data_IF_594919125345
#
_entry.id   IF_594919125345
#
_cell.length_a   1.000
_cell.length_b   1.000
_cell.length_c   1.000
_cell.angle_alpha   90.00
_cell.angle_beta   90.00
_cell.angle_gamma   90.00
#
_symmetry.space_group_name_H-M   'P 1'
#
loop_
_entity.id
_entity.type
_entity.pdbx_description
1 polymer ?
#
# COMPACT_ATOMS: atom_id res chain seq x y z
N UNK A 1 9.17 13.40 -4.68
CA UNK A 1 10.95 12.75 -4.70
C UNK A 1 11.27 12.36 -4.40
N UNK A 2 12.94 11.59 -4.04
CA UNK A 2 13.42 10.86 -3.63
C UNK A 2 13.35 11.04 -1.60
N UNK A 3 13.45 11.57 -1.56
CA UNK A 3 13.52 12.73 -0.02
C UNK A 3 12.11 12.35 0.51
N UNK A 4 10.94 11.98 0.36
CA UNK A 4 9.51 12.04 0.40
C UNK A 4 9.60 13.98 0.78
N UNK A 5 9.89 14.43 -0.09
CA UNK A 5 9.21 16.37 -0.20
C UNK A 5 8.44 16.10 -1.28
N UNK A 6 7.72 16.78 -0.52
CA UNK A 6 6.51 17.32 -2.08
C UNK A 6 7.20 18.62 -2.62
N UNK A 7 6.69 18.37 -4.30
CA UNK A 7 7.78 19.26 -4.63
C UNK A 7 6.14 19.54 -5.62
N UNK A 8 4.94 19.26 -5.67
CA UNK A 8 3.61 19.61 -5.97
C UNK A 8 2.77 19.77 -5.51
N UNK A 9 1.26 20.24 -4.81
CA UNK A 9 0.50 20.38 -4.47
C UNK A 9 -0.83 20.87 -5.02
N UNK A 10 -1.73 20.43 -5.49
CA UNK A 10 -2.81 21.00 -5.52
C UNK A 10 -4.64 20.46 -5.44
N UNK A 11 -5.43 21.09 -4.90
CA UNK A 11 -6.93 21.00 -4.47
C UNK A 11 -7.49 20.93 -5.44
N UNK A 12 -8.44 19.61 -5.75
CA UNK A 12 -9.38 19.52 -6.81
C UNK A 12 -11.03 19.56 -6.48
N UNK A 13 -11.65 20.48 -6.47
CA UNK A 13 -12.96 20.54 -6.72
C UNK A 13 -14.27 19.51 -7.40
N UNK A 14 -13.27 19.87 -8.81
CA UNK A 14 -14.35 18.97 -9.48
C UNK A 14 -14.07 17.66 -9.40
N UNK A 15 -15.48 16.64 -10.19
CA UNK A 15 -15.49 15.22 -10.13
C UNK A 15 -14.77 14.97 -11.54
N UNK A 16 -14.12 15.51 -12.20
CA UNK A 16 -13.70 15.26 -13.40
C UNK A 16 -12.06 16.19 -13.70
N UNK A 17 -11.32 15.12 -13.75
CA UNK A 17 -9.76 15.82 -13.66
C UNK A 17 -9.01 15.72 -14.98
N UNK A 18 -8.47 16.63 -15.33
CA UNK A 18 -7.85 16.34 -16.31
C UNK A 18 -5.94 17.50 -16.51
N UNK A 19 -5.44 17.15 -16.32
CA UNK A 19 -3.89 18.33 -16.31
C UNK A 19 -2.71 17.68 -16.82
N UNK A 20 -1.83 17.84 -17.48
CA UNK A 20 -1.19 17.76 -18.18
C UNK A 20 0.50 18.63 -17.42
N UNK A 21 1.32 17.91 -17.17
CA UNK A 21 2.14 18.35 -16.49
C UNK A 21 3.72 18.38 -17.07
N UNK A 22 4.68 19.52 -17.00
CA UNK A 22 5.49 19.13 -17.65
C UNK A 22 7.05 19.00 -16.46
N UNK A 23 7.63 17.94 -16.63
CA UNK A 23 8.41 17.55 -15.52
C UNK A 23 10.05 17.75 -16.50
N UNK A 24 10.27 18.50 -17.21
CA UNK A 24 11.67 18.92 -17.63
C UNK A 24 12.25 19.34 -16.74
N UNK A 25 12.14 20.22 -16.17
CA UNK A 25 12.98 20.94 -14.81
C UNK A 25 13.05 19.99 -13.68
N UNK A 26 12.35 18.57 -13.46
CA UNK A 26 12.46 17.81 -12.52
C UNK A 26 13.96 17.29 -13.04
N UNK A 27 14.31 16.82 -11.72
CA UNK A 27 15.71 15.89 -11.76
C UNK A 27 15.88 14.50 -11.71
N UNK A 28 16.65 13.84 -12.72
CA UNK A 28 16.92 12.59 -12.52
C UNK A 28 16.35 11.95 -11.55
N UNK A 29 15.53 10.79 -10.98
CA UNK A 29 14.41 9.98 -10.13
C UNK A 29 13.44 9.55 -10.16
N UNK A 30 13.12 8.78 -9.04
CA UNK A 30 11.98 8.33 -8.64
C UNK A 30 11.37 9.25 -8.08
N UNK A 31 9.85 9.25 -8.21
CA UNK A 31 9.10 10.31 -7.90
C UNK A 31 7.35 9.38 -7.79
N UNK A 32 6.81 9.98 -7.08
CA UNK A 32 5.16 9.48 -6.70
C UNK A 32 4.46 10.74 -6.98
N UNK A 33 3.35 10.20 -7.71
CA UNK A 33 2.23 11.22 -8.04
C UNK A 33 0.66 10.17 -7.27
N UNK A 34 0.47 11.09 -6.26
CA UNK A 34 -0.68 10.51 -5.63
C UNK A 34 -1.51 11.62 -5.75
N UNK A 35 -2.68 10.87 -6.18
CA UNK A 35 -4.07 11.20 -6.24
C UNK A 35 -5.16 10.78 -4.70
N UNK A 36 -5.81 11.29 -3.93
CA UNK A 36 -5.98 11.05 -2.11
C UNK A 36 -7.70 11.59 -2.28
N UNK A 37 -8.34 11.18 -1.92
CA UNK A 37 -9.67 11.31 -1.52
C UNK A 37 -10.14 11.11 0.17
N UNK A 38 -11.07 11.24 0.18
CA UNK A 38 -11.29 10.88 1.90
C UNK A 38 -11.19 9.19 1.69
N UNK A 39 -11.33 8.68 1.67
CA UNK A 39 -11.12 7.31 1.38
C UNK A 39 -10.47 6.58 0.76
N UNK A 40 -9.75 6.87 -0.03
CA UNK A 40 -8.99 5.99 -0.85
C UNK A 40 -7.68 7.28 -1.23
N UNK A 41 -6.45 6.57 -1.34
CA UNK A 41 -5.20 6.88 -2.16
C UNK A 41 -4.54 6.14 -3.55
N UNK A 42 -4.83 6.73 -4.57
CA UNK A 42 -3.53 6.55 -6.15
C UNK A 42 -2.86 6.60 -6.13
N UNK A 43 -1.74 5.84 -6.02
CA UNK A 43 0.11 5.98 -6.27
C UNK A 43 0.30 5.77 -7.37
N UNK A 44 0.96 6.16 -8.05
CA UNK A 44 1.87 6.37 -9.50
C UNK A 44 3.59 6.65 -8.88
N UNK A 45 4.33 5.41 -9.36
CA UNK A 45 5.27 5.87 -8.75
C UNK A 45 5.98 5.60 -10.37
N UNK A 46 6.64 6.99 -10.97
CA UNK A 46 7.47 6.78 -11.80
C UNK A 46 8.84 7.12 -12.33
N UNK A 47 9.72 7.00 -13.01
CA UNK A 47 11.03 7.09 -12.66
C UNK A 47 11.05 8.01 -14.10
N UNK A 48 12.20 9.43 -13.83
CA UNK A 48 12.47 10.30 -14.63
C UNK A 48 13.98 9.73 -14.89
N UNK A 49 14.58 9.59 -16.17
CA UNK A 49 15.81 9.28 -16.75
C UNK A 49 16.19 10.23 -17.76
N UNK A 50 16.93 10.16 -18.56
CA UNK A 50 17.86 11.74 -18.97
C UNK A 50 16.88 11.52 -20.51
N UNK A 51 16.06 10.97 -20.92
CA UNK A 51 15.61 11.09 -22.26
C UNK A 51 13.78 10.54 -22.16
N UNK A 52 13.35 10.20 -20.91
CA UNK A 52 12.10 9.50 -20.96
C UNK A 52 11.84 9.35 -19.51
N UNK A 53 10.29 9.21 -19.18
CA UNK A 53 9.85 9.45 -18.09
C UNK A 53 8.62 7.44 -18.06
N UNK A 54 9.02 6.89 -17.36
CA UNK A 54 8.75 5.28 -17.10
C UNK A 54 7.49 5.24 -15.84
N UNK A 55 6.16 4.50 -16.37
CA UNK A 55 5.45 4.49 -14.77
C UNK A 55 6.07 3.30 -14.29
N UNK A 56 6.20 3.11 -12.92
CA UNK A 56 6.94 1.81 -13.05
C UNK A 56 6.24 0.74 -12.31
N UNK A 57 5.04 1.64 -11.45
CA UNK A 57 3.91 1.11 -10.43
C UNK A 57 2.81 1.81 -10.70
N UNK A 58 1.44 1.12 -10.43
CA UNK A 58 0.52 2.26 -9.54
C UNK A 58 0.00 1.17 -8.36
N UNK A 59 -0.32 2.00 -7.28
CA UNK A 59 -1.36 0.99 -6.16
C UNK A 59 -2.09 2.01 -5.72
N UNK A 60 -3.42 0.92 -5.59
CA UNK A 60 -4.64 1.66 -4.43
C UNK A 60 -4.75 1.27 -3.34
N UNK A 61 -5.09 2.55 -1.94
CA UNK A 61 -4.86 2.13 -1.12
C UNK A 61 -6.22 2.87 -0.71
N UNK A 62 -7.24 1.35 0.45
CA UNK A 62 -8.32 1.61 0.50
C UNK A 62 -8.68 1.93 2.17
N UNK A 63 -9.90 2.53 2.87
CA UNK A 63 -9.53 2.15 3.91
C UNK A 63 -9.87 0.80 4.65
N UNK A 64 -10.78 0.32 4.14
CA UNK A 64 -10.32 -1.27 3.86
C UNK A 64 -9.24 -1.88 3.50
N UNK A 65 -8.29 -2.67 3.81
CA UNK A 65 -7.36 -3.65 3.80
C UNK A 65 -7.65 -4.19 2.05
N UNK A 66 -7.16 -3.83 1.39
CA UNK A 66 -6.55 -4.98 -0.34
C UNK A 66 -5.71 -6.04 -0.31
N UNK A 67 -6.03 -6.89 -0.30
CA UNK A 67 -5.17 -8.54 0.23
C UNK A 67 -5.49 -8.91 -1.59
N UNK A 68 -4.00 -8.71 -1.90
CA UNK A 68 -3.63 -9.37 -3.19
C UNK A 68 -2.91 -10.66 -3.35
N UNK A 69 -3.31 -11.65 -3.64
CA UNK A 69 -2.63 -13.33 -3.12
C UNK A 69 -2.02 -13.51 -4.54
N UNK A 70 -0.96 -13.99 -4.85
CA UNK A 70 0.02 -14.26 -6.03
C UNK A 70 0.68 -15.22 -5.16
N UNK A 71 0.71 -17.13 -5.86
CA UNK A 71 1.50 -17.60 -5.62
C UNK A 71 1.34 -17.78 -4.13
N UNK A 72 2.68 -18.11 -3.21
CA UNK A 72 2.64 -17.94 -2.12
C UNK A 72 3.13 -17.08 -1.54
N UNK A 73 2.49 -15.63 -1.77
CA UNK A 73 2.67 -14.21 -1.97
C UNK A 73 1.37 -13.58 -1.61
N UNK A 74 1.21 -12.68 -0.48
CA UNK A 74 0.16 -11.76 -0.10
C UNK A 74 0.53 -10.51 -0.14
N UNK A 75 0.03 -9.72 -0.85
CA UNK A 75 -0.16 -8.09 -0.55
C UNK A 75 -0.79 -7.67 0.19
N UNK A 76 -0.64 -6.80 0.86
CA UNK A 76 -1.72 -6.08 1.83
C UNK A 76 -1.44 -4.42 1.88
N UNK A 77 -2.58 -4.03 1.26
CA UNK A 77 -2.40 -2.43 1.29
C UNK A 77 -3.76 -2.16 1.70
N UNK A 78 -3.58 -1.05 2.78
CA UNK A 78 -4.32 -0.07 3.48
C UNK A 78 -4.08 1.23 3.81
N UNK A 79 -5.53 2.04 3.19
CA UNK A 79 -5.18 3.69 3.34
C UNK A 79 -5.87 3.59 5.04
N UNK A 80 -4.80 4.63 5.96
CA UNK A 80 -4.89 4.90 7.23
C UNK A 80 -4.96 5.85 7.08
N UNK A 81 -6.08 6.30 7.20
CA UNK A 81 -6.73 8.27 6.73
C UNK A 81 -6.68 8.65 8.67
N UNK A 82 -6.74 8.13 9.23
CA UNK A 82 -6.93 8.68 10.80
C UNK A 82 -5.45 8.15 11.18
N UNK A 83 -4.36 7.59 10.40
CA UNK A 83 -3.08 7.29 11.12
C UNK A 83 -2.81 7.01 12.75
N UNK A 84 -3.70 6.00 12.84
CA UNK A 84 -3.58 5.19 13.85
C UNK A 84 -2.51 3.88 13.90
N UNK A 85 -2.54 3.50 14.94
CA UNK A 85 -1.79 2.56 14.50
C UNK A 85 -2.41 1.38 13.98
N UNK A 86 -1.65 0.77 13.14
CA UNK A 86 -2.30 -0.81 12.37
C UNK A 86 -1.31 -1.90 12.96
N UNK A 87 -2.07 -2.81 13.27
CA UNK A 87 -1.41 -4.34 14.03
C UNK A 87 -1.54 -5.22 12.94
N UNK A 88 -0.79 -5.92 12.29
CA UNK A 88 -0.95 -7.35 11.35
C UNK A 88 -0.60 -8.79 12.13
N UNK A 89 -1.22 -9.57 12.23
CA UNK A 89 -1.10 -11.03 12.94
C UNK A 89 -1.16 -11.60 11.98
N UNK A 90 -0.65 -13.35 11.84
CA UNK A 90 -1.06 -14.59 11.00
C UNK A 90 -1.14 -15.15 12.19
N UNK A 91 -2.15 -16.24 12.04
CA UNK A 91 -2.47 -17.39 12.66
C UNK A 91 -2.08 -18.55 11.83
N UNK A 92 -1.88 -19.65 12.38
CA UNK A 92 -2.03 -21.22 11.63
C UNK A 92 -3.30 -21.87 11.95
N UNK A 93 -3.63 -22.92 11.52
CA UNK A 93 -4.37 -23.63 12.04
C UNK A 93 -5.00 -24.02 13.29
N UNK A 94 -3.56 -23.96 14.13
CA UNK A 94 -4.20 -24.13 15.70
C UNK A 94 -4.19 -22.63 16.57
N UNK A 95 -4.37 -21.88 15.69
CA UNK A 95 -4.30 -20.47 16.20
C UNK A 95 -3.49 -19.52 16.88
N UNK A 96 -2.09 -20.79 16.68
CA UNK A 96 -1.10 -19.89 17.49
C UNK A 96 -0.87 -18.81 16.18
N UNK A 97 -0.03 -17.48 17.06
CA UNK A 97 0.55 -16.26 16.24
C UNK A 97 1.67 -17.36 15.28
N UNK A 98 2.30 -16.89 14.39
CA UNK A 98 3.01 -17.02 13.65
C UNK A 98 4.21 -15.63 12.77
N UNK A 99 3.59 -15.24 12.80
CA UNK A 99 3.98 -13.29 12.57
C UNK A 99 3.25 -12.25 13.04
N UNK A 100 3.90 -11.43 13.22
CA UNK A 100 3.19 -10.10 14.42
C UNK A 100 3.98 -9.06 14.06
N UNK A 101 3.39 -8.05 13.45
CA UNK A 101 4.33 -6.47 13.28
C UNK A 101 2.65 -5.00 13.40
N UNK A 102 3.56 -4.32 13.91
CA UNK A 102 2.70 -3.45 14.21
C UNK A 102 3.17 -1.71 13.67
N UNK A 103 2.53 -0.89 12.71
CA UNK A 103 3.23 -0.10 12.21
C UNK A 103 2.67 1.06 13.16
N UNK A 104 3.20 2.28 13.26
CA UNK A 104 2.66 3.40 13.35
C UNK A 104 2.84 4.59 12.88
N UNK A 105 1.13 4.76 12.69
CA UNK A 105 0.82 6.00 12.36
C UNK A 105 0.98 6.85 10.38
N UNK A 106 1.62 5.18 9.97
CA UNK A 106 1.49 5.83 8.62
C UNK A 106 0.93 5.67 7.95
N UNK A 107 0.31 6.96 7.24
CA UNK A 107 -0.77 7.37 5.90
C UNK A 107 -0.95 5.89 5.50
N UNK A 108 -0.64 5.41 4.66
CA UNK A 108 -0.12 4.51 3.61
C UNK A 108 0.44 3.31 3.99
N UNK A 109 -0.23 1.83 4.35
CA UNK A 109 0.45 0.90 5.09
C UNK A 109 0.70 -0.12 3.79
N UNK A 110 1.83 -0.20 3.03
CA UNK A 110 1.91 -1.91 2.63
C UNK A 110 2.33 -2.66 2.69
N UNK A 111 2.71 -3.99 2.45
CA UNK A 111 3.19 -5.08 3.34
C UNK A 111 3.13 -5.84 2.28
N UNK A 112 4.39 -6.94 1.73
CA UNK A 112 4.18 -7.94 1.73
C UNK A 112 4.69 -9.35 1.75
N UNK A 113 4.24 -10.33 2.08
CA UNK A 113 4.37 -12.03 3.26
C UNK A 113 4.31 -12.83 2.10
N UNK A 114 5.35 -13.03 2.71
CA UNK A 114 5.92 -14.51 1.88
C UNK A 114 5.94 -15.65 2.21
N UNK A 115 5.29 -16.90 2.14
CA UNK A 115 4.81 -18.20 2.83
C UNK A 115 5.32 -18.96 2.07
N UNK A 116 6.75 -18.93 1.04
CA UNK A 116 7.74 -20.00 0.36
C UNK A 116 8.29 -20.79 1.73
N UNK A 117 8.17 -20.46 2.46
CA UNK A 117 9.12 -21.15 3.67
C UNK A 117 7.96 -21.80 4.87
N UNK A 118 7.15 -21.36 4.93
CA UNK A 118 5.80 -21.74 5.72
C UNK A 118 5.16 -23.21 5.70
N UNK A 119 4.90 -23.67 6.69
CA UNK A 119 4.35 -25.03 6.53
C UNK A 119 3.66 -24.88 6.05
N UNK A 120 2.99 -26.18 5.25
CA UNK A 120 1.71 -26.20 4.58
C UNK A 120 0.67 -26.11 5.58
N UNK A 121 -0.33 -25.46 4.96
CA UNK A 121 -1.84 -25.65 5.94
C UNK A 121 -2.54 -24.19 5.62
N UNK A 122 -3.69 -24.10 6.24
CA UNK A 122 -4.18 -22.84 6.73
C UNK A 122 -3.96 -21.43 6.72
N UNK A 123 -3.57 -20.17 6.52
CA UNK A 123 -3.41 -19.33 7.71
C UNK A 123 -4.47 -18.24 7.60
N UNK A 124 -4.75 -17.42 8.63
CA UNK A 124 -5.47 -16.31 8.68
C UNK A 124 -4.76 -15.10 9.16
N UNK A 125 -4.52 -14.10 8.03
CA UNK A 125 -4.29 -12.86 8.66
C UNK A 125 -5.19 -11.99 8.98
N UNK A 126 -4.96 -11.18 10.30
CA UNK A 126 -6.00 -10.26 10.60
C UNK A 126 -5.46 -9.15 11.12
N UNK A 127 -6.00 -8.20 10.72
CA UNK A 127 -5.36 -6.48 10.79
C UNK A 127 -6.47 -5.65 11.02
N UNK A 128 -5.70 -5.18 12.17
CA UNK A 128 -7.09 -3.98 13.13
C UNK A 128 -6.25 -2.64 13.13
N UNK A 129 -6.92 -1.56 13.15
CA UNK A 129 -6.91 -0.51 12.30
C UNK A 129 -7.98 0.24 13.41
N UNK A 130 -7.40 0.50 14.81
CA UNK A 130 -8.84 1.55 15.62
C UNK A 130 -9.42 0.27 15.96
N UNK A 131 -10.67 0.48 15.86
CA UNK A 131 -11.86 -0.48 16.64
C UNK A 131 -12.54 -1.33 15.48
N UNK A 132 -11.80 -0.90 14.16
CA UNK A 132 -12.05 -2.40 13.06
C UNK A 132 -10.93 -3.51 12.69
N UNK A 133 -11.40 -4.33 12.32
CA UNK A 133 -11.09 -5.54 12.73
C UNK A 133 -11.23 -6.76 10.91
N UNK A 134 -10.25 -6.70 10.47
CA UNK A 134 -10.08 -7.32 9.31
C UNK A 134 -9.35 -8.52 9.30
N UNK A 135 -9.94 -9.68 8.39
CA UNK A 135 -9.81 -10.88 8.06
C UNK A 135 -9.18 -11.31 6.91
N UNK A 136 -8.45 -12.09 6.75
CA UNK A 136 -8.48 -12.66 5.25
C UNK A 136 -7.42 -13.87 5.65
N UNK A 137 -8.15 -14.83 4.86
CA UNK A 137 -7.48 -16.71 4.93
C UNK A 137 -7.02 -16.80 3.82
N UNK A 138 -6.44 -17.29 3.66
CA UNK A 138 -4.70 -18.19 2.91
C UNK A 138 -4.45 -19.81 3.06
N UNK A 139 -4.71 -20.55 2.07
CA UNK A 139 -4.04 -21.80 2.01
C UNK A 139 -2.72 -22.09 1.47
N UNK A 140 -2.13 -22.74 2.09
CA UNK A 140 -0.61 -23.00 1.28
C UNK A 140 -0.65 -24.05 1.03
N UNK A 141 0.04 -24.73 -0.01
CA UNK A 141 0.20 -26.26 -0.65
C UNK A 141 1.28 -26.64 -0.98
#
# INVERSE_FOLDING_TARGET
>A
DQNAQTIYSENILNTNYSKKFNLKDLEIGTYNFIIENPISSLVYTFVIDSNEIKIKNKVEYTAKPIFRITGNKISINLFNGNQQKVDIEILNNSSDIVFQESTKGELLVGKVINFDKAIKGNYTIIIKNGKETYFQNITIG
#
